data_IF_330395580067
#
_entry.id   IF_330395580067
#
_cell.length_a   1.000
_cell.length_b   1.000
_cell.length_c   1.000
_cell.angle_alpha   90.00
_cell.angle_beta   90.00
_cell.angle_gamma   90.00
#
_symmetry.space_group_name_H-M   'P 1'
#
loop_
_entity.id
_entity.type
_entity.pdbx_description
1 polymer ?
#
# COMPACT_ATOMS: atom_id res chain seq x y z
N UNK A 1 -4.50 -2.78 6.01
CA UNK A 1 -4.08 -2.85 4.59
C UNK A 1 -4.83 -1.39 4.23
N UNK A 2 -6.07 -0.66 4.75
CA UNK A 2 -6.67 0.96 4.07
C UNK A 2 -5.04 1.76 4.26
N UNK A 3 -4.10 1.93 5.33
CA UNK A 3 -3.38 3.30 5.32
C UNK A 3 -2.39 2.71 4.03
N UNK A 4 -1.79 1.24 3.69
CA UNK A 4 -1.61 0.70 2.43
C UNK A 4 -1.32 1.74 1.28
N UNK A 5 -3.04 1.16 1.20
CA UNK A 5 -3.77 1.61 0.00
C UNK A 5 -3.29 3.02 0.03
N UNK A 6 -3.40 4.01 1.07
CA UNK A 6 -3.44 5.39 0.60
C UNK A 6 -2.17 5.97 0.54
N UNK A 7 -0.95 5.53 1.53
CA UNK A 7 0.60 5.71 0.75
C UNK A 7 0.53 5.61 -0.23
N UNK A 8 0.36 4.28 -0.99
CA UNK A 8 0.59 4.17 -2.07
C UNK A 8 0.20 5.11 -3.17
N UNK A 9 -0.92 5.03 -3.27
CA UNK A 9 -1.55 6.14 -3.88
C UNK A 9 -1.04 7.62 -3.65
N UNK A 10 -1.09 8.53 -2.12
CA UNK A 10 -0.40 9.38 -2.09
C UNK A 10 1.12 9.57 -2.88
N UNK A 11 2.04 8.47 -2.95
CA UNK A 11 3.21 8.30 -3.37
C UNK A 11 3.53 8.28 -4.60
N UNK A 12 2.64 8.17 -5.69
CA UNK A 12 2.19 8.21 -7.02
C UNK A 12 1.73 9.39 -7.42
N UNK A 13 0.89 9.60 -6.76
CA UNK A 13 0.49 11.30 -6.93
C UNK A 13 1.47 12.22 -7.40
N UNK A 14 2.60 11.80 -6.93
CA UNK A 14 3.80 12.98 -6.92
C UNK A 14 4.00 13.53 -7.85
N UNK A 15 4.44 14.24 -8.48
CA UNK A 15 4.38 14.60 -10.33
C UNK A 15 5.90 14.03 -10.34
N UNK A 16 6.96 13.98 -9.59
CA UNK A 16 8.36 13.77 -9.97
C UNK A 16 8.36 12.11 -10.08
N UNK A 17 7.56 11.81 -9.50
CA UNK A 17 7.36 10.19 -9.10
C UNK A 17 8.89 9.91 -7.82
N UNK A 18 9.27 11.25 -6.97
CA UNK A 18 9.81 10.99 -6.03
C UNK A 18 8.92 11.03 -4.73
N UNK A 19 8.64 10.31 -3.70
CA UNK A 19 7.47 10.06 -2.69
C UNK A 19 7.73 11.62 -1.79
N UNK A 20 6.78 12.43 -1.70
CA UNK A 20 6.73 13.46 -0.78
C UNK A 20 7.56 13.61 0.42
N UNK A 21 8.28 14.76 0.55
CA UNK A 21 9.51 14.54 2.33
C UNK A 21 8.28 14.69 3.20
N UNK A 22 7.18 14.63 3.07
CA UNK A 22 6.04 14.66 4.24
C UNK A 22 5.23 13.99 3.66
N UNK A 23 4.50 12.63 4.72
CA UNK A 23 3.90 11.95 4.28
C UNK A 23 2.66 12.09 5.08
N UNK A 24 1.45 12.51 5.13
CA UNK A 24 0.45 12.43 5.79
C UNK A 24 -1.31 12.19 5.42
N UNK A 25 -1.90 11.05 5.86
CA UNK A 25 -2.64 10.42 6.11
C UNK A 25 -3.63 10.83 6.97
N UNK A 26 -4.68 11.21 6.81
CA UNK A 26 -5.63 11.84 7.80
C UNK A 26 -6.29 10.42 8.98
N UNK A 27 -6.35 10.69 10.20
CA UNK A 27 -6.70 9.98 10.76
C UNK A 27 -5.46 9.06 11.60
N UNK A 28 -3.94 9.13 10.66
CA UNK A 28 -3.00 7.89 10.96
C UNK A 28 -2.21 9.08 11.43
N UNK A 29 -1.20 8.84 12.54
CA UNK A 29 -0.21 9.03 13.02
C UNK A 29 1.47 8.87 12.56
N UNK A 30 2.30 9.40 12.50
CA UNK A 30 3.36 9.74 11.84
C UNK A 30 4.20 8.22 12.20
N UNK A 31 4.34 7.78 13.71
CA UNK A 31 4.33 6.57 13.75
C UNK A 31 3.69 5.53 13.02
N UNK A 32 2.88 5.15 12.60
CA UNK A 32 2.05 4.13 11.86
C UNK A 32 2.29 4.05 10.69
N UNK A 33 2.80 5.62 10.13
CA UNK A 33 2.58 5.82 8.61
C UNK A 33 4.16 5.38 8.55
N UNK A 34 5.16 5.72 9.53
CA UNK A 34 6.56 5.40 9.69
C UNK A 34 6.68 4.00 9.86
N UNK A 35 5.90 3.14 10.70
CA UNK A 35 5.56 1.63 10.25
C UNK A 35 5.16 0.83 8.88
N UNK A 36 4.25 1.21 8.59
CA UNK A 36 3.97 1.31 7.47
C UNK A 36 4.10 0.89 5.97
N UNK A 37 5.44 2.35 6.21
CA UNK A 37 6.21 2.60 5.16
C UNK A 37 7.31 1.42 5.45
N UNK A 38 7.91 1.06 6.18
CA UNK A 38 8.73 0.11 6.51
C UNK A 38 8.50 -1.26 5.99
N UNK A 39 6.65 -1.96 6.63
CA UNK A 39 6.39 -2.99 5.67
C UNK A 39 6.20 -3.04 4.42
N UNK A 40 5.99 -1.91 3.63
CA UNK A 40 5.77 -1.57 2.43
C UNK A 40 7.30 -2.08 1.65
N UNK A 41 8.56 -1.22 2.71
CA UNK A 41 10.01 -1.54 1.72
C UNK A 41 9.97 -2.46 1.82
N UNK A 42 9.99 -3.55 3.03
CA UNK A 42 10.30 -5.09 3.14
C UNK A 42 9.25 -6.01 1.54
N UNK A 43 7.67 -5.67 1.35
CA UNK A 43 6.97 -5.57 0.67
C UNK A 43 7.85 -5.84 -0.97
N UNK A 44 8.72 -4.82 -0.87
CA UNK A 44 9.19 -4.60 -2.28
C UNK A 44 8.01 -3.65 -3.13
N UNK A 45 7.32 -2.74 -2.60
CA UNK A 45 5.92 -1.70 -3.11
C UNK A 45 7.33 -0.46 -3.07
N UNK A 46 7.71 -0.48 -2.19
CA UNK A 46 8.44 0.99 -2.55
C UNK A 46 10.11 0.53 -2.37
N UNK A 47 10.57 2.25 -3.13
CA UNK A 47 12.21 2.17 -2.67
C UNK A 47 12.30 2.78 -1.61
N UNK A 48 13.10 3.11 -0.94
CA UNK A 48 13.55 3.44 0.09
C UNK A 48 14.49 3.09 1.24
N UNK A 49 14.86 3.41 2.52
CA UNK A 49 15.72 2.91 2.97
C UNK A 49 15.21 2.86 4.60
N UNK A 50 15.20 1.47 5.24
CA UNK A 50 15.07 1.81 6.91
C UNK A 50 15.89 2.67 7.72
N UNK A 51 15.31 3.44 8.67
CA UNK A 51 15.41 4.63 8.96
C UNK A 51 15.37 4.38 10.60
N UNK A 52 14.89 2.50 11.46
CA UNK A 52 14.79 2.36 12.70
C UNK A 52 16.06 2.73 13.71
N UNK A 53 16.09 3.31 14.56
CA UNK A 53 16.90 3.69 15.57
C UNK A 53 16.33 2.94 16.61
N UNK A 54 18.01 2.56 17.92
CA UNK A 54 17.76 2.08 18.62
C UNK A 54 16.36 2.63 20.07
N UNK A 55 16.30 4.41 19.95
CA UNK A 55 15.64 4.85 20.17
C UNK A 55 13.85 4.65 19.74
N UNK A 56 13.89 4.09 18.56
CA UNK A 56 12.55 4.15 17.64
C UNK A 56 11.29 3.22 18.42
N UNK A 57 10.03 3.89 18.78
CA UNK A 57 9.04 3.03 19.46
C UNK A 57 8.60 1.69 18.43
N UNK A 58 8.85 1.99 17.35
CA UNK A 58 8.49 0.92 16.23
C UNK A 58 10.05 1.03 14.82
N UNK A 59 9.85 0.07 13.85
CA UNK A 59 10.52 -0.32 12.94
C UNK A 59 9.86 1.49 12.12
N UNK A 60 10.61 1.89 11.34
CA UNK A 60 10.73 3.30 10.51
C UNK A 60 11.31 3.17 9.11
N UNK A 61 10.74 3.36 8.08
CA UNK A 61 11.60 3.87 6.57
C UNK A 61 11.13 4.91 5.98
N UNK A 62 11.86 5.49 5.21
CA UNK A 62 11.47 6.46 3.86
C UNK A 62 11.30 6.12 2.71
N UNK A 63 10.10 6.47 2.30
CA UNK A 63 9.91 6.33 1.05
C UNK A 63 10.97 7.13 0.00
N UNK A 64 11.23 6.63 -1.54
CA UNK A 64 11.95 7.56 -2.18
C UNK A 64 11.23 7.48 -3.46
N UNK A 65 10.25 6.39 -3.49
CA UNK A 65 9.54 6.33 -5.10
C UNK A 65 8.42 4.29 -4.97
N UNK A 66 7.60 4.62 -5.71
CA UNK A 66 7.35 3.28 -5.79
C UNK A 66 8.06 2.24 -6.71
N UNK A 67 8.07 0.65 -6.20
CA UNK A 67 8.82 0.28 -7.72
C UNK A 67 7.54 0.06 -8.66
N UNK A 68 7.85 -0.78 -9.23
CA UNK A 68 6.94 -1.70 -10.11
C UNK A 68 5.66 -2.28 -9.55
N UNK A 69 5.92 -2.93 -8.65
CA UNK A 69 4.48 -3.88 -8.16
C UNK A 69 4.03 -2.79 -6.88
N UNK A 70 4.39 -1.51 -6.86
CA UNK A 70 3.70 -0.41 -5.88
C UNK A 70 2.87 0.22 -6.63
N UNK A 71 3.36 0.15 -8.49
CA UNK A 71 2.42 1.01 -9.43
C UNK A 71 1.53 -0.17 -9.92
N UNK A 72 1.80 -1.24 -10.08
CA UNK A 72 0.46 -2.52 -9.74
C UNK A 72 -0.14 -2.13 -9.20
N UNK A 73 0.19 -2.05 -7.84
CA UNK A 73 -0.63 -1.96 -6.58
C UNK A 73 -1.41 -0.86 -6.79
N UNK A 74 -0.60 0.17 -6.91
CA UNK A 74 -2.19 1.59 -7.38
C UNK A 74 -2.41 1.25 -8.06
N UNK A 75 -2.48 0.86 -8.94
CA UNK A 75 -3.58 1.12 -10.57
C UNK A 75 -4.70 -0.06 -9.72
N UNK A 76 -4.38 -1.72 -9.14
CA UNK A 76 -5.19 -2.14 -8.80
C UNK A 76 -6.27 -1.93 -7.83
N UNK A 77 -5.69 -1.36 -6.89
CA UNK A 77 -6.46 -0.53 -5.77
C UNK A 77 -7.15 0.61 -5.90
N UNK A 78 -7.29 1.46 -7.27
CA UNK A 78 -7.66 2.74 -7.11
C UNK A 78 -9.00 2.88 -7.44
N UNK A 79 -9.76 1.59 -8.28
CA UNK A 79 -10.76 1.37 -8.12
C UNK A 79 -11.86 1.24 -6.79
N UNK A 80 -12.33 2.50 -6.07
CA UNK A 80 -12.57 2.17 -4.81
C UNK A 80 -14.34 0.78 -4.92
N UNK A 81 -14.77 0.71 -5.99
CA UNK A 81 -15.69 -0.83 -5.85
C UNK A 81 -15.21 -2.30 -5.66
N UNK A 82 -14.20 -2.01 -6.29
CA UNK A 82 -13.40 -3.46 -6.90
C UNK A 82 -12.46 -3.79 -5.44
N UNK A 83 -11.99 -2.35 -4.79
CA UNK A 83 -11.35 -2.44 -3.66
C UNK A 83 -12.29 -2.72 -2.48
N UNK A 84 -13.51 -2.11 -2.37
CA UNK A 84 -14.21 -2.74 -1.35
C UNK A 84 -14.92 -4.22 -1.62
N UNK A 85 -15.12 -4.34 -2.81
CA UNK A 85 -15.69 -5.97 -2.42
C UNK A 85 -14.51 -7.27 -2.41
N UNK A 86 -13.05 -6.36 -2.81
CA UNK A 86 -11.91 -7.30 -2.38
C UNK A 86 -11.95 -7.61 -0.96
N UNK A 87 -12.12 -6.24 -0.29
CA UNK A 87 -12.38 -6.17 1.10
C UNK A 87 -12.75 -7.20 1.76
N UNK A 88 -14.23 -7.06 1.47
CA UNK A 88 -15.15 -7.70 1.97
C UNK A 88 -15.53 -9.11 1.38
N UNK A 89 -15.12 -9.42 0.79
CA UNK A 89 -14.57 -10.82 -0.01
C UNK A 89 -13.54 -11.98 1.30
N UNK A 90 -12.42 -10.75 1.52
CA UNK A 90 -11.25 -11.22 2.30
C UNK A 90 -11.78 -11.19 3.87
N UNK A 91 -12.28 -10.65 4.12
CA UNK A 91 -13.35 -10.24 5.62
C UNK A 91 -14.20 -11.95 6.00
N UNK A 92 -14.89 -12.19 5.03
CA UNK A 92 -15.93 -13.46 4.53
C UNK A 92 -15.16 -14.52 4.88
N UNK A 93 -13.82 -14.79 3.73
CA UNK A 93 -13.13 -16.18 3.78
C UNK A 93 -11.93 -16.23 3.89
N UNK A 94 -11.01 -15.39 4.52
CA UNK A 94 -9.53 -15.67 4.53
C UNK A 94 -9.32 -15.75 6.04
N UNK A 95 -10.41 -15.08 6.89
CA UNK A 95 -9.59 -14.97 8.53
C UNK A 95 -8.35 -13.78 8.62
N UNK A 96 -7.21 -13.91 7.45
CA UNK A 96 -6.41 -13.02 7.42
C UNK A 96 -6.00 -12.74 5.79
N UNK A 97 -5.30 -11.11 5.77
CA UNK A 97 -5.52 -10.72 4.62
C UNK A 97 -3.68 -10.36 4.08
N UNK A 98 -2.98 -10.77 3.10
CA UNK A 98 -1.73 -10.84 3.00
C UNK A 98 -1.86 -9.61 1.56
N UNK A 99 -0.86 -9.08 1.05
CA UNK A 99 -0.54 -8.46 0.32
C UNK A 99 -0.80 -9.14 -1.12
N UNK A 100 -0.48 -10.21 -0.88
CA UNK A 100 -0.24 -10.89 -2.29
C UNK A 100 -1.91 -11.66 -2.66
N UNK A 101 -2.58 -11.59 -1.81
CA UNK A 101 -3.79 -12.31 -1.72
C UNK A 101 -5.05 -11.18 -2.59
N UNK A 102 -4.73 -9.71 -1.72
CA UNK A 102 -5.42 -8.65 -2.36
C UNK A 102 -5.12 -8.46 -3.72
N UNK A 103 -3.71 -8.38 -4.35
CA UNK A 103 -3.72 -8.42 -5.06
C UNK A 103 -4.29 -9.09 -6.28
N UNK A 104 -3.92 -10.59 -6.25
CA UNK A 104 -4.67 -11.58 -7.40
C UNK A 104 -6.00 -11.38 -7.05
N UNK A 105 -6.81 -10.91 -6.05
CA UNK A 105 -8.14 -10.52 -5.64
C UNK A 105 -8.70 -9.46 -7.15
N UNK A 106 -7.89 -8.63 -6.35
CA UNK A 106 -8.34 -7.64 -7.55
C UNK A 106 -7.92 -7.51 -9.06
N UNK A 107 -6.88 -8.26 -9.49
CA UNK A 107 -6.92 -8.61 -10.51
C UNK A 107 -7.91 -9.48 -10.97
N UNK A 108 -8.19 -10.21 -10.44
CA UNK A 108 -9.52 -11.10 -10.75
C UNK A 108 -10.63 -10.47 -11.05
N UNK A 109 -11.17 -9.89 -10.03
CA UNK A 109 -12.32 -8.56 -9.95
C UNK A 109 -12.48 -7.86 -11.53
N UNK A 110 -10.89 -7.60 -11.85
CA UNK A 110 -10.57 -6.42 -13.14
C UNK A 110 -11.00 -7.55 -13.89
N UNK A 111 -10.48 -8.43 -14.22
CA UNK A 111 -10.80 -9.54 -15.17
C UNK A 111 -12.10 -10.06 -15.35
N UNK A 112 -12.46 -10.42 -14.53
CA UNK A 112 -14.63 -10.57 -14.68
C UNK A 112 -15.15 -9.57 -14.93
N UNK A 113 -14.67 -8.10 -14.95
CA UNK A 113 -15.15 -6.90 -15.58
C UNK A 113 -14.70 -6.60 -16.56
N UNK A 114 -14.08 -7.58 -17.55
CA UNK A 114 -13.74 -7.02 -18.88
C UNK A 114 -14.10 -8.41 -19.19
N UNK A 115 -14.87 -9.30 -18.45
CA UNK A 115 -15.61 -10.63 -19.54
C UNK A 115 -14.76 -11.39 -19.95
N UNK A 116 -13.05 -10.99 -19.65
CA UNK A 116 -12.27 -12.39 -19.29
C UNK A 116 -12.16 -13.35 -18.67
#
# INVERSE_FOLDING_TARGET
>A
MSLVRHLVLAIEASPSGFAPRTLAIDGYTQEEIGYHLHVMLEAGLIRGADVTTHGAKSPEAIATSLTWAGHEFADAARNEELWAKAMELTKEKAGSVTIELIMKLLASLASSALGL
#
